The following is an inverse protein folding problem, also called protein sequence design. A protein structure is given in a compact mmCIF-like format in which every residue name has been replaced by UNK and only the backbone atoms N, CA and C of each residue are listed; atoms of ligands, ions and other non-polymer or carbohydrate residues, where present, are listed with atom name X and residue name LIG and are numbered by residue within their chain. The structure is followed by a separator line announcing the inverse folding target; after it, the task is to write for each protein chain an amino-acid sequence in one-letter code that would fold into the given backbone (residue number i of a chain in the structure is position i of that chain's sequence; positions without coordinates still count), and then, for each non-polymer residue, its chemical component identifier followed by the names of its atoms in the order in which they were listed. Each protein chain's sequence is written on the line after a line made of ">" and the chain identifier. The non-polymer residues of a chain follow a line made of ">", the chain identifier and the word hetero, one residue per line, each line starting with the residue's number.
data_IF_858893192981
#
_entry.id   IF_858893192981
#
_cell.length_a   1.000
_cell.length_b   1.000
_cell.length_c   1.000
_cell.angle_alpha   90.00
_cell.angle_beta   90.00
_cell.angle_gamma   90.00
#
_symmetry.space_group_name_H-M   'P 1'
#
loop_
_entity.id
_entity.type
_entity.pdbx_description
1 polymer ?
#
# COMPACT_ATOMS: atom_id res chain seq x y z
N UNK A 1 21.61 4.10 12.27
CA UNK A 1 20.91 3.24 13.25
C UNK A 1 19.42 2.58 12.43
N UNK A 2 19.45 1.46 12.00
CA UNK A 2 18.58 0.81 11.47
C UNK A 2 17.55 0.99 12.56
N UNK A 3 16.55 1.92 12.77
CA UNK A 3 15.41 2.17 13.61
C UNK A 3 14.02 2.81 12.86
N UNK A 4 14.04 2.41 11.97
CA UNK A 4 12.84 3.12 11.04
C UNK A 4 11.26 2.69 11.42
N UNK A 5 10.63 2.87 11.41
CA UNK A 5 8.79 1.91 11.80
C UNK A 5 8.79 0.90 11.12
N UNK A 6 8.97 0.87 9.73
CA UNK A 6 9.61 -0.51 8.75
C UNK A 6 9.80 -1.63 9.80
N UNK A 7 11.15 -1.75 10.53
CA UNK A 7 11.58 -2.55 11.36
C UNK A 7 10.56 -2.94 12.67
N UNK A 8 10.13 -2.05 13.36
CA UNK A 8 9.18 -2.29 14.31
C UNK A 8 7.75 -3.06 13.26
N UNK A 9 7.05 -2.24 12.64
CA UNK A 9 6.03 -3.24 12.08
C UNK A 9 6.46 -4.37 11.29
N UNK A 10 7.51 -5.10 10.90
CA UNK A 10 7.94 -6.38 10.68
C UNK A 10 8.20 -7.05 11.89
N UNK A 11 8.54 -6.53 12.75
CA UNK A 11 8.85 -7.21 14.37
C UNK A 11 7.97 -7.44 15.01
N UNK A 12 6.18 -7.01 14.98
CA UNK A 12 4.79 -7.19 15.83
C UNK A 12 4.65 -8.16 14.55
N UNK A 13 3.82 -9.09 15.06
CA UNK A 13 2.61 -9.67 14.14
C UNK A 13 1.47 -9.41 14.41
N UNK A 14 1.41 -8.06 14.51
CA UNK A 14 -0.19 -7.01 14.24
C UNK A 14 -0.70 -7.39 12.81
N UNK A 15 -1.89 -7.55 12.52
CA UNK A 15 -2.50 -7.03 11.38
C UNK A 15 -3.19 -5.53 11.43
N UNK A 16 -2.25 -4.77 11.07
CA UNK A 16 -2.12 -3.28 10.57
C UNK A 16 -2.98 -2.84 9.56
N UNK A 17 -3.85 -2.15 9.69
CA UNK A 17 -4.40 -1.66 7.93
C UNK A 17 -4.12 -0.07 8.30
N UNK A 18 -3.17 0.19 6.78
CA UNK A 18 -2.34 1.01 7.25
C UNK A 18 -2.79 2.11 5.51
N UNK A 19 -2.79 3.19 5.54
CA UNK A 19 -2.93 4.05 4.57
C UNK A 19 -1.46 5.08 4.07
N UNK A 20 -1.09 4.79 2.52
CA UNK A 20 0.06 5.60 2.58
C UNK A 20 -0.42 6.14 1.24
N UNK A 21 0.11 7.19 0.92
CA UNK A 21 0.39 7.64 -0.39
C UNK A 21 1.73 7.53 -1.22
N UNK A 22 2.48 6.89 -0.40
CA UNK A 22 3.72 6.57 -0.81
C UNK A 22 4.05 4.89 -1.50
N UNK A 23 4.94 5.11 -3.14
CA UNK A 23 4.07 3.66 -3.63
C UNK A 23 4.95 2.87 -3.42
N UNK A 24 6.52 3.20 -2.86
CA UNK A 24 7.28 2.53 -2.51
C UNK A 24 7.34 1.54 -1.12
N UNK A 25 6.43 2.71 -0.15
CA UNK A 25 5.89 1.81 1.36
C UNK A 25 5.41 0.87 1.08
N UNK A 26 4.07 0.98 0.15
CA UNK A 26 2.92 0.06 -0.18
C UNK A 26 3.81 -1.01 -0.74
N UNK A 27 4.49 -1.04 -1.33
CA UNK A 27 5.27 -2.40 -2.31
C UNK A 27 6.56 -3.05 -1.25
N UNK A 28 6.93 -2.09 -0.46
CA UNK A 28 7.79 -2.63 0.30
C UNK A 28 7.02 -3.93 1.69
N UNK A 29 5.73 -3.51 2.26
CA UNK A 29 4.89 -3.69 3.45
C UNK A 29 3.59 -4.35 3.16
N UNK A 30 2.97 -4.20 2.09
CA UNK A 30 2.07 -5.08 1.54
C UNK A 30 1.73 -6.45 1.34
N UNK A 31 1.42 -7.02 2.49
CA UNK A 31 0.86 -8.23 1.69
C UNK A 31 -0.49 -8.56 1.14
N UNK A 32 -1.31 -7.71 1.13
CA UNK A 32 -2.44 -7.75 0.69
C UNK A 32 -3.10 -6.14 0.34
N UNK A 33 -3.81 -5.79 -0.86
CA UNK A 33 -4.00 -5.05 -1.10
C UNK A 33 -5.69 -4.39 -1.26
N UNK A 34 -6.05 -3.58 -0.75
CA UNK A 34 -7.59 -2.67 -0.87
C UNK A 34 -7.54 -1.24 -1.59
N UNK A 35 -8.56 -1.39 -2.72
CA UNK A 35 -8.97 -0.27 -3.42
C UNK A 35 -9.98 0.52 -3.17
N UNK A 36 -9.65 1.65 -2.71
CA UNK A 36 -11.61 2.25 -2.35
C UNK A 36 -11.61 3.27 -3.50
N UNK A 37 -12.63 2.72 -4.25
CA UNK A 37 -13.16 3.04 -5.67
C UNK A 37 -14.38 3.19 -5.09
N UNK A 38 -15.13 4.19 -5.84
CA UNK A 38 -16.45 4.47 -5.81
C UNK A 38 -17.42 4.21 -4.79
N UNK A 39 -16.55 4.86 -3.62
CA UNK A 39 -17.11 4.23 -2.35
C UNK A 39 -17.18 3.31 -1.51
N UNK A 40 -16.75 2.30 -2.03
CA UNK A 40 -16.24 0.75 -1.78
C UNK A 40 -14.89 0.42 -1.58
N UNK A 41 -14.83 -0.57 -1.49
CA UNK A 41 -13.45 -1.43 -0.77
C UNK A 41 -13.16 -2.61 -1.65
N UNK A 42 -12.40 -2.82 -2.37
CA UNK A 42 -11.87 -4.11 -3.21
C UNK A 42 -10.92 -4.41 -3.23
N UNK A 43 -11.12 -5.52 -3.23
CA UNK A 43 -9.48 -6.52 -3.20
C UNK A 43 -8.99 -6.83 -3.84
N UNK A 44 -7.49 -6.50 -3.96
CA UNK A 44 -7.21 -6.83 -5.34
C UNK A 44 -5.79 -7.14 -5.25
N UNK A 45 -5.26 -7.77 -6.18
CA UNK A 45 -4.02 -8.92 -6.38
C UNK A 45 -2.32 -7.86 -5.80
N UNK A 46 -2.57 -6.73 -7.07
CA UNK A 46 -1.78 -5.71 -7.36
C UNK A 46 -1.98 -4.19 -6.96
N UNK A 47 -1.28 -3.01 -6.22
CA UNK A 47 -1.86 -1.68 -6.93
C UNK A 47 -0.92 -1.09 -7.94
N UNK A 48 -0.06 -2.05 -8.86
CA UNK A 48 0.08 -1.17 -9.76
C UNK A 48 -0.53 -1.34 -11.12
N UNK A 49 -1.33 -1.75 -11.07
CA UNK A 49 -2.29 -1.23 -11.97
C UNK A 49 -3.50 0.05 -12.13
N UNK A 50 -3.89 0.48 -11.14
CA UNK A 50 -3.77 1.26 -10.09
C UNK A 50 -3.12 2.39 -10.54
N UNK A 51 -1.83 2.23 -9.96
CA UNK A 51 -0.52 3.38 -10.18
C UNK A 51 -0.63 3.60 -11.54
N UNK A 52 -0.49 2.26 -13.06
CA UNK A 52 -0.78 2.86 -14.28
C UNK A 52 -1.74 3.93 -14.60
N UNK A 53 -2.66 3.61 -13.95
CA UNK A 53 -3.93 4.48 -14.44
C UNK A 53 -3.86 5.89 -13.69
N UNK A 54 -3.62 6.12 -12.97
CA UNK A 54 -3.33 7.55 -12.10
C UNK A 54 -2.17 8.25 -13.28
N UNK A 55 -0.89 7.31 -13.59
CA UNK A 55 0.01 7.94 -14.15
C UNK A 55 -0.76 8.40 -15.64
N UNK A 56 -1.41 7.70 -16.16
CA UNK A 56 -1.72 8.02 -17.56
C UNK A 56 -2.52 8.88 -17.37
N UNK A 57 -3.77 9.31 -16.25
CA UNK A 57 -4.98 10.35 -16.03
C UNK A 57 -3.88 11.38 -15.82
N UNK A 58 -3.03 11.26 -15.41
CA UNK A 58 -2.03 12.64 -15.17
C UNK A 58 -1.20 13.29 -16.01
N UNK A 59 -1.18 12.42 -17.37
CA UNK A 59 -0.79 13.35 -18.60
C UNK A 59 -1.91 14.02 -19.44
#
# INVERSE_FOLDING_TARGET
>A
RPGGAEAELLAHQASCVLTSHDRSFIRAIGNRFWLIEKRRLAEIDSPEDFFREIAETAG
#
